data_IF_377824098773
#
_entry.id   IF_377824098773
#
_cell.length_a   1.000
_cell.length_b   1.000
_cell.length_c   1.000
_cell.angle_alpha   90.00
_cell.angle_beta   90.00
_cell.angle_gamma   90.00
#
_symmetry.space_group_name_H-M   'P 1'
#
loop_
_entity.id
_entity.type
_entity.pdbx_description
1 polymer ?
#
# COMPACT_ATOMS: atom_id res chain seq x y z
N UNK A 1 12.28 13.56 -31.28
CA UNK A 1 13.45 13.26 -30.86
C UNK A 1 13.73 11.52 -30.37
N UNK A 2 13.93 11.06 -31.60
CA UNK A 2 13.60 9.14 -31.06
C UNK A 2 15.11 8.68 -30.53
N UNK A 3 15.37 8.32 -29.62
CA UNK A 3 16.04 7.22 -29.00
C UNK A 3 15.57 5.96 -28.72
N UNK A 4 16.62 4.74 -29.48
CA UNK A 4 16.35 3.00 -29.29
C UNK A 4 16.56 2.20 -28.10
N UNK A 5 15.71 1.75 -27.80
CA UNK A 5 16.43 0.55 -26.74
C UNK A 5 17.85 0.05 -27.14
N UNK A 6 18.53 -0.47 -25.84
CA UNK A 6 18.94 -2.40 -26.26
C UNK A 6 19.43 -2.57 -24.76
N UNK A 7 19.08 -3.28 -23.71
CA UNK A 7 19.95 -4.25 -23.09
C UNK A 7 21.46 -4.51 -23.23
N UNK A 8 22.29 -4.98 -21.95
CA UNK A 8 23.16 -5.99 -21.87
C UNK A 8 23.08 -6.27 -19.99
N UNK A 9 23.21 -7.25 -20.40
CA UNK A 9 23.22 -8.63 -19.00
C UNK A 9 25.08 -8.18 -18.61
N UNK A 10 25.88 -8.79 -17.47
CA UNK A 10 26.73 -9.23 -17.13
C UNK A 10 26.71 -9.98 -15.59
N UNK A 11 26.74 -11.35 -15.77
CA UNK A 11 26.96 -12.19 -15.44
C UNK A 11 28.38 -12.73 -15.11
N UNK A 12 29.47 -12.35 -14.13
CA UNK A 12 30.74 -13.00 -14.04
C UNK A 12 30.72 -14.11 -12.79
N UNK A 13 30.67 -15.13 -13.08
CA UNK A 13 31.66 -16.02 -12.52
C UNK A 13 33.05 -15.90 -12.52
N UNK A 14 33.66 -16.24 -11.52
CA UNK A 14 35.41 -16.20 -11.57
C UNK A 14 35.65 -17.29 -10.96
N UNK A 15 36.18 -18.49 -11.23
CA UNK A 15 37.07 -19.54 -10.87
C UNK A 15 38.18 -19.43 -9.38
N UNK A 16 38.04 -20.87 -8.78
CA UNK A 16 38.74 -21.36 -7.73
C UNK A 16 40.04 -21.16 -8.14
N UNK A 17 40.79 -21.14 -7.82
CA UNK A 17 42.18 -22.15 -8.01
C UNK A 17 42.51 -22.98 -6.28
N UNK A 18 42.95 -24.07 -7.13
CA UNK A 18 43.78 -25.33 -6.80
C UNK A 18 44.54 -24.99 -4.90
N UNK A 19 44.35 -26.19 -4.46
CA UNK A 19 45.39 -26.53 -2.59
C UNK A 19 46.92 -26.59 -3.09
N UNK A 20 47.14 -26.07 -2.02
CA UNK A 20 48.55 -26.43 -1.84
C UNK A 20 48.31 -26.43 -0.05
N UNK A 21 49.12 -27.84 0.50
CA UNK A 21 49.55 -27.92 1.79
C UNK A 21 49.16 -26.89 2.92
N UNK A 22 48.78 -27.88 4.08
CA UNK A 22 48.85 -27.59 5.30
C UNK A 22 50.31 -26.84 5.92
N UNK A 23 50.48 -26.09 6.23
CA UNK A 23 51.53 -25.67 7.35
C UNK A 23 50.58 -25.51 8.75
N UNK A 24 50.32 -25.55 9.93
CA UNK A 24 50.24 -26.15 11.50
C UNK A 24 50.28 -24.57 11.92
N UNK A 25 50.31 -23.83 12.05
CA UNK A 25 50.03 -22.76 13.10
C UNK A 25 49.37 -22.90 14.40
N UNK A 26 50.39 -22.72 14.85
CA UNK A 26 49.74 -23.13 16.43
C UNK A 26 49.57 -21.58 17.14
N UNK A 27 48.12 -21.37 17.03
CA UNK A 27 47.91 -20.14 17.64
C UNK A 27 46.42 -19.41 17.56
N UNK A 28 45.63 -20.61 18.03
CA UNK A 28 43.96 -20.50 17.71
C UNK A 28 44.03 -19.88 19.13
N UNK A 29 44.18 -18.52 18.90
CA UNK A 29 43.47 -17.03 20.07
C UNK A 29 42.18 -17.84 19.61
N UNK A 30 41.28 -18.06 20.54
CA UNK A 30 39.79 -18.73 20.91
C UNK A 30 38.79 -17.52 20.08
N UNK A 31 38.73 -17.78 19.06
CA UNK A 31 37.24 -17.15 18.14
C UNK A 31 36.17 -17.23 19.37
N UNK A 32 35.89 -15.88 20.46
CA UNK A 32 34.65 -15.86 20.62
C UNK A 32 33.83 -15.78 19.96
N UNK A 33 32.80 -17.07 20.44
CA UNK A 33 31.23 -17.25 19.55
C UNK A 33 30.71 -15.81 19.17
N UNK A 34 30.56 -15.85 17.83
CA UNK A 34 29.65 -14.33 18.11
C UNK A 34 28.42 -14.54 18.28
N UNK A 35 28.10 -14.35 19.56
CA UNK A 35 26.92 -14.34 19.75
C UNK A 35 26.33 -12.87 19.45
N UNK A 36 24.97 -13.35 18.82
CA UNK A 36 23.47 -12.65 18.25
C UNK A 36 22.94 -11.98 19.65
N UNK A 37 22.94 -10.99 19.88
CA UNK A 37 21.40 -10.15 21.17
C UNK A 37 20.73 -11.10 20.51
N UNK A 38 19.61 -11.18 22.15
CA UNK A 38 18.06 -11.66 21.16
C UNK A 38 17.93 -10.42 20.51
N UNK A 39 17.76 -9.55 20.63
CA UNK A 39 17.45 -7.53 19.88
C UNK A 39 17.61 -8.28 18.51
N UNK A 40 18.95 -8.42 17.92
CA UNK A 40 19.58 -8.34 16.68
C UNK A 40 18.66 -9.87 15.65
N UNK A 41 18.48 -10.77 16.86
CA UNK A 41 18.08 -12.12 16.29
C UNK A 41 16.29 -11.29 15.91
N UNK A 42 15.72 -10.84 16.82
CA UNK A 42 14.36 -10.32 17.11
C UNK A 42 14.39 -9.70 15.50
N UNK A 43 15.08 -8.35 15.27
CA UNK A 43 14.99 -7.24 13.88
C UNK A 43 15.75 -8.40 12.68
N UNK A 44 16.33 -9.37 13.08
CA UNK A 44 16.72 -10.38 11.66
C UNK A 44 15.45 -10.95 11.12
N UNK A 45 14.49 -11.55 12.34
CA UNK A 45 13.47 -12.19 12.02
C UNK A 45 12.19 -11.32 11.17
N UNK A 46 12.20 -10.12 12.13
CA UNK A 46 11.21 -9.39 11.56
C UNK A 46 11.80 -8.93 9.91
N UNK A 47 12.75 -8.69 9.59
CA UNK A 47 13.34 -8.14 8.51
C UNK A 47 13.35 -9.88 7.37
N UNK A 48 12.63 -10.89 8.02
CA UNK A 48 12.79 -11.97 6.95
C UNK A 48 11.68 -12.26 6.98
N UNK A 49 10.35 -11.63 7.95
CA UNK A 49 9.17 -11.98 7.35
C UNK A 49 8.61 -10.65 6.95
N UNK A 50 9.19 -9.93 7.26
CA UNK A 50 8.76 -8.59 5.61
C UNK A 50 9.35 -9.19 4.16
N UNK A 51 10.14 -9.56 4.15
CA UNK A 51 10.65 -9.95 2.91
C UNK A 51 10.15 -11.00 2.52
N UNK A 52 9.49 -12.16 3.26
CA UNK A 52 8.83 -13.41 2.30
C UNK A 52 7.23 -12.67 2.36
N UNK A 53 7.20 -11.71 3.24
CA UNK A 53 5.07 -11.37 3.21
C UNK A 53 5.43 -10.37 1.76
N UNK A 54 6.65 -9.19 1.36
CA UNK A 54 6.73 -8.86 0.59
C UNK A 54 6.58 -10.08 -1.10
N UNK A 55 7.37 -10.56 -1.12
CA UNK A 55 7.76 -11.83 -1.85
C UNK A 55 5.99 -12.13 -2.38
N UNK A 56 5.38 -12.20 -1.91
CA UNK A 56 4.25 -12.87 -1.94
C UNK A 56 2.94 -11.98 -1.89
N UNK A 57 3.35 -10.75 -1.84
CA UNK A 57 2.06 -9.75 -2.19
C UNK A 57 2.72 -9.29 -3.70
N UNK A 58 4.11 -8.83 -3.47
CA UNK A 58 4.88 -8.02 -4.71
C UNK A 58 5.19 -8.49 -5.49
N UNK A 59 6.16 -10.08 -5.46
CA UNK A 59 7.02 -10.88 -6.14
C UNK A 59 6.41 -11.10 -7.22
N UNK A 60 7.18 -11.99 -7.63
CA UNK A 60 6.46 -12.97 -9.20
C UNK A 60 6.28 -14.13 -8.89
N UNK A 61 5.01 -14.84 -9.16
CA UNK A 61 4.35 -14.11 -9.49
C UNK A 61 3.37 -13.26 -8.36
N UNK A 62 2.66 -12.23 -8.48
CA UNK A 62 2.00 -11.00 -7.35
C UNK A 62 1.19 -11.65 -7.17
N UNK A 63 0.20 -11.05 -6.25
CA UNK A 63 -0.77 -11.46 -5.68
C UNK A 63 -1.96 -11.84 -6.78
N UNK A 64 -1.92 -10.18 -7.27
CA UNK A 64 -2.65 -10.07 -8.28
C UNK A 64 -2.47 -10.82 -9.96
N UNK A 65 -1.64 -11.36 -9.73
CA UNK A 65 -1.22 -12.50 -10.64
C UNK A 65 -1.50 -13.64 -10.60
N UNK A 66 -1.55 -13.99 -9.54
CA UNK A 66 -2.33 -15.65 -8.93
C UNK A 66 -3.53 -15.91 -8.81
N UNK A 67 -4.62 -14.75 -8.59
CA UNK A 67 -5.85 -13.97 -8.90
C UNK A 67 -6.24 -14.19 -10.29
N UNK A 68 -5.44 -13.45 -11.19
CA UNK A 68 -5.62 -13.32 -12.66
C UNK A 68 -5.59 -14.43 -13.45
N UNK A 69 -4.74 -15.48 -12.78
CA UNK A 69 -3.76 -16.98 -13.53
C UNK A 69 -5.28 -17.83 -12.85
N UNK A 70 -5.72 -17.73 -11.86
CA UNK A 70 -6.83 -18.48 -11.27
C UNK A 70 -8.15 -18.16 -11.57
N UNK A 71 -8.53 -16.86 -12.79
CA UNK A 71 -9.63 -16.37 -12.90
C UNK A 71 -9.55 -16.78 -14.72
N UNK A 72 -8.17 -16.83 -15.35
CA UNK A 72 -8.33 -17.47 -16.64
C UNK A 72 -8.14 -19.06 -16.96
N UNK A 73 -7.85 -19.91 -16.19
CA UNK A 73 -7.85 -20.80 -15.25
C UNK A 73 -9.43 -21.55 -15.06
N UNK A 74 -10.30 -21.13 -14.55
CA UNK A 74 -11.00 -21.18 -13.98
C UNK A 74 -12.89 -20.78 -15.35
N UNK A 75 -12.36 -19.33 -15.83
CA UNK A 75 -13.24 -18.90 -16.69
C UNK A 75 -14.37 -18.11 -15.64
N UNK A 76 -15.06 -17.21 -16.28
CA UNK A 76 -15.86 -16.13 -15.62
C UNK A 76 -17.09 -17.14 -14.42
N UNK A 77 -17.49 -17.95 -14.95
CA UNK A 77 -19.29 -18.66 -14.05
C UNK A 77 -18.26 -19.88 -12.84
N UNK A 78 -16.92 -20.37 -13.95
CA UNK A 78 -15.75 -20.94 -12.50
C UNK A 78 -15.28 -19.78 -11.16
N UNK A 79 -15.21 -19.10 -11.61
CA UNK A 79 -14.50 -18.02 -10.70
C UNK A 79 -15.28 -17.97 -9.90
N UNK A 80 -16.92 -17.35 -10.01
CA UNK A 80 -17.74 -17.14 -9.32
C UNK A 80 -18.74 -18.35 -8.93
N UNK A 81 -18.12 -19.54 -8.97
CA UNK A 81 -18.50 -20.72 -7.87
C UNK A 81 -17.47 -20.94 -7.05
N UNK A 82 -16.61 -19.77 -6.49
CA UNK A 82 -15.89 -20.10 -5.64
C UNK A 82 -16.38 -20.20 -4.15
N UNK A 83 -16.21 -20.94 -3.66
CA UNK A 83 -16.64 -21.40 -2.32
C UNK A 83 -16.19 -20.75 -1.14
N UNK A 84 -16.97 -19.68 -0.60
CA UNK A 84 -15.98 -19.27 1.06
C UNK A 84 -14.98 -20.34 1.92
N UNK A 85 -14.25 -19.91 2.81
CA UNK A 85 -13.69 -20.96 3.21
C UNK A 85 -14.56 -21.56 4.25
N UNK A 86 -14.79 -22.97 5.17
CA UNK A 86 -16.06 -23.37 6.07
C UNK A 86 -15.87 -22.69 6.98
N UNK A 87 -14.58 -21.76 7.73
CA UNK A 87 -14.41 -21.28 9.07
C UNK A 87 -15.23 -19.66 8.77
N UNK A 88 -15.90 -19.50 7.84
CA UNK A 88 -16.35 -17.83 7.58
C UNK A 88 -17.63 -17.96 8.28
N UNK A 89 -18.22 -17.08 9.18
CA UNK A 89 -19.36 -16.87 9.49
C UNK A 89 -20.09 -16.65 8.62
N UNK A 90 -21.57 -16.10 8.66
CA UNK A 90 -22.49 -16.15 7.55
C UNK A 90 -21.89 -14.10 6.86
N UNK A 91 -21.67 -13.78 7.96
CA UNK A 91 -21.27 -12.39 7.08
C UNK A 91 -19.90 -12.44 6.14
N UNK A 92 -18.88 -12.76 6.77
CA UNK A 92 -17.57 -13.34 5.98
C UNK A 92 -17.77 -13.68 5.10
N UNK A 93 -18.75 -14.92 4.75
CA UNK A 93 -19.02 -15.75 3.37
C UNK A 93 -19.96 -14.73 2.40
N UNK A 94 -20.91 -13.98 2.84
CA UNK A 94 -21.37 -13.12 2.06
C UNK A 94 -20.23 -12.07 1.65
N UNK A 95 -19.36 -11.33 2.36
CA UNK A 95 -18.07 -10.54 1.66
C UNK A 95 -16.99 -11.13 0.99
N UNK A 96 -17.06 -12.52 1.26
CA UNK A 96 -15.92 -13.41 -0.11
C UNK A 96 -17.09 -13.38 -1.21
N UNK A 97 -18.39 -13.61 -1.07
CA UNK A 97 -18.84 -13.60 -2.06
C UNK A 97 -18.60 -12.30 -3.36
N UNK A 98 -19.32 -11.51 -2.19
CA UNK A 98 -19.06 -10.08 -3.00
C UNK A 98 -17.56 -9.51 -3.91
N UNK A 99 -17.06 -9.87 -3.29
CA UNK A 99 -15.11 -9.99 -3.44
C UNK A 99 -15.04 -11.12 -4.94
N UNK A 100 -15.14 -11.90 -4.75
CA UNK A 100 -15.25 -12.67 -5.89
C UNK A 100 -16.19 -12.56 -7.16
N UNK A 101 -17.30 -12.02 -6.93
CA UNK A 101 -18.06 -11.08 -8.37
C UNK A 101 -17.17 -9.95 -8.70
N UNK A 102 -16.88 -8.97 -7.61
CA UNK A 102 -15.88 -8.05 -7.85
C UNK A 102 -14.52 -7.82 -9.08
N UNK A 103 -13.73 -8.92 -8.74
CA UNK A 103 -12.98 -9.54 -9.36
C UNK A 103 -13.33 -10.26 -10.31
N UNK A 104 -14.23 -11.06 -10.80
CA UNK A 104 -14.81 -11.64 -11.60
C UNK A 104 -14.94 -10.51 -12.57
N UNK A 105 -16.01 -9.85 -12.15
CA UNK A 105 -16.47 -8.65 -13.13
C UNK A 105 -14.79 -7.33 -13.92
N UNK A 106 -14.16 -7.49 -12.83
CA UNK A 106 -12.55 -6.27 -13.17
C UNK A 106 -12.23 -7.27 -14.50
N UNK A 107 -11.70 -8.45 -13.81
CA UNK A 107 -11.04 -9.16 -14.61
C UNK A 107 -11.68 -9.81 -16.49
N UNK A 108 -13.12 -10.26 -16.33
CA UNK A 108 -13.88 -10.57 -17.55
C UNK A 108 -13.56 -9.22 -18.65
N UNK A 109 -12.99 -8.00 -18.20
CA UNK A 109 -13.52 -6.67 -19.20
C UNK A 109 -14.47 -6.76 -19.61
N UNK A 110 -15.72 -7.05 -18.71
CA UNK A 110 -17.22 -6.51 -19.10
C UNK A 110 -17.20 -5.14 -19.33
N UNK A 111 -16.40 -4.35 -18.29
CA UNK A 111 -16.75 -2.60 -18.39
C UNK A 111 -14.80 -2.29 -18.40
N UNK A 112 -14.90 -1.09 -19.30
CA UNK A 112 -13.37 -0.34 -19.15
C UNK A 112 -13.88 0.43 -17.83
N UNK A 113 -15.55 0.30 -17.33
CA UNK A 113 -14.89 1.41 -15.52
C UNK A 113 -15.82 0.49 -14.26
N UNK A 114 -15.54 -0.67 -14.37
CA UNK A 114 -15.50 -1.28 -12.79
C UNK A 114 -15.46 -0.29 -12.33
N UNK A 115 -16.52 0.25 -11.58
CA UNK A 115 -16.64 1.60 -10.42
C UNK A 115 -15.97 0.67 -9.13
N UNK A 116 -14.37 1.64 -9.14
CA UNK A 116 -14.19 1.20 -7.49
C UNK A 116 -14.72 0.98 -6.26
N UNK A 117 -15.97 1.43 -6.37
CA UNK A 117 -16.86 1.85 -5.28
C UNK A 117 -17.18 0.72 -5.10
N UNK A 118 -17.83 -0.49 -6.38
CA UNK A 118 -18.15 -1.67 -5.89
C UNK A 118 -16.84 -2.68 -5.58
N UNK A 119 -15.87 -2.23 -4.68
CA UNK A 119 -14.66 -3.08 -4.06
C UNK A 119 -15.77 -3.31 -2.83
N UNK A 120 -15.81 -4.48 -1.87
CA UNK A 120 -16.12 -4.27 -0.69
C UNK A 120 -15.52 -3.50 0.63
N UNK A 121 -14.03 -3.33 -0.11
CA UNK A 121 -13.59 -2.66 0.96
C UNK A 121 -13.29 -1.23 0.70
N UNK A 122 -14.67 -1.01 -0.18
CA UNK A 122 -14.16 0.77 -0.84
C UNK A 122 -14.44 1.77 0.46
N UNK A 123 -13.79 2.48 0.65
CA UNK A 123 -13.39 3.60 1.76
C UNK A 123 -13.12 3.36 3.22
N UNK A 124 -12.78 2.17 2.96
CA UNK A 124 -11.71 1.93 4.45
C UNK A 124 -10.49 2.91 4.48
N UNK A 125 -9.83 2.81 5.90
CA UNK A 125 -8.72 3.73 6.03
C UNK A 125 -7.67 2.70 5.47
N UNK A 126 -6.75 3.08 4.71
CA UNK A 126 -4.97 2.50 4.39
C UNK A 126 -4.76 1.40 5.26
N UNK A 127 -4.72 1.66 7.04
CA UNK A 127 -4.30 1.20 7.95
C UNK A 127 -5.21 -0.06 7.90
N UNK A 128 -5.98 -0.37 7.82
CA UNK A 128 -7.42 -1.59 7.42
C UNK A 128 -7.27 -2.32 6.58
N UNK A 129 -7.01 -1.38 5.22
CA UNK A 129 -6.53 -2.25 3.86
C UNK A 129 -5.33 -2.92 3.87
N UNK A 130 -4.53 -2.58 4.97
CA UNK A 130 -3.02 -2.82 5.05
C UNK A 130 -3.09 -4.44 5.72
N UNK A 131 -3.94 -4.23 6.56
CA UNK A 131 -3.74 -5.18 8.00
C UNK A 131 -4.25 -6.45 7.28
N UNK A 132 -5.78 -6.12 6.02
CA UNK A 132 -6.47 -6.97 5.35
C UNK A 132 -5.25 -7.92 4.40
N UNK A 133 -4.41 -6.82 3.76
CA UNK A 133 -3.83 -7.26 2.48
C UNK A 133 -2.46 -8.30 3.11
N UNK A 134 -2.40 -8.10 4.17
CA UNK A 134 -1.12 -8.63 4.53
C UNK A 134 -0.96 -9.73 5.56
N UNK A 135 -2.79 -10.18 6.07
CA UNK A 135 -3.48 -11.16 7.25
C UNK A 135 -3.85 -12.76 6.07
N UNK A 136 -2.76 -13.43 6.06
CA UNK A 136 -3.12 -14.60 5.55
C UNK A 136 -3.85 -15.45 6.40
N UNK A 137 -4.17 -15.36 7.68
CA UNK A 137 -4.86 -16.53 8.82
C UNK A 137 -6.57 -16.38 8.12
N UNK A 138 -6.46 -15.29 8.62
CA UNK A 138 -8.02 -14.37 8.46
C UNK A 138 -8.75 -14.47 6.58
N UNK A 139 -7.95 -13.85 5.83
CA UNK A 139 -8.71 -13.54 4.50
C UNK A 139 -7.96 -13.84 3.83
N UNK A 140 -8.84 -14.30 2.06
CA UNK A 140 -8.54 -15.60 1.44
C UNK A 140 -7.90 -14.91 0.13
N UNK A 141 -6.72 -15.36 -0.48
CA UNK A 141 -6.03 -14.34 -1.92
C UNK A 141 -6.85 -13.14 -2.47
N UNK A 142 -8.82 -13.69 -2.24
CA UNK A 142 -9.12 -12.67 -3.14
C UNK A 142 -9.90 -11.55 -2.25
N UNK A 143 -9.85 -11.42 -1.41
CA UNK A 143 -10.23 -10.43 -0.25
C UNK A 143 -8.88 -10.30 -0.06
N UNK A 144 -7.91 -10.28 0.01
CA UNK A 144 -6.50 -9.91 0.10
C UNK A 144 -5.56 -9.04 -1.04
N UNK A 145 -6.47 -9.46 -2.66
CA UNK A 145 -6.11 -8.67 -3.55
C UNK A 145 -6.95 -7.76 -3.70
N UNK A 146 -8.69 -7.72 -3.26
CA UNK A 146 -9.38 -6.95 -3.15
C UNK A 146 -9.17 -5.78 -1.98
N UNK A 147 -8.13 -5.98 -0.99
CA UNK A 147 -7.95 -5.06 -0.37
C UNK A 147 -6.31 -4.17 -1.12
N UNK A 148 -5.78 -4.99 -1.61
CA UNK A 148 -4.39 -4.53 -2.28
C UNK A 148 -5.07 -3.62 -3.17
N UNK A 149 -6.41 -4.14 -3.89
CA UNK A 149 -6.57 -3.00 -5.14
C UNK A 149 -7.51 -1.72 -4.33
N UNK A 150 -8.22 -2.00 -2.99
CA UNK A 150 -8.65 -0.69 -2.71
C UNK A 150 -7.41 0.62 -2.16
N UNK A 151 -6.82 -0.07 -1.53
CA UNK A 151 -5.49 0.37 -1.09
C UNK A 151 -4.92 1.21 -2.28
N UNK A 152 -4.35 0.09 -3.61
CA UNK A 152 -3.82 1.23 -4.24
C UNK A 152 -4.95 2.22 -5.24
N UNK A 153 -6.02 2.24 -4.99
CA UNK A 153 -6.91 3.17 -5.48
C UNK A 153 -6.59 4.46 -4.35
N UNK A 154 -7.09 4.28 -3.12
CA UNK A 154 -6.39 5.38 -2.28
C UNK A 154 -5.38 5.91 -2.32
N UNK A 155 -4.10 5.14 -2.18
CA UNK A 155 -2.81 5.47 -2.75
C UNK A 155 -2.69 6.51 -3.93
N UNK A 156 -3.56 5.70 -5.28
CA UNK A 156 -3.40 6.88 -6.34
C UNK A 156 -4.35 7.87 -6.45
N UNK A 157 -5.10 8.24 -5.78
CA UNK A 157 -6.61 9.18 -5.48
C UNK A 157 -5.39 10.51 -4.18
N UNK A 158 -4.70 10.24 -3.38
CA UNK A 158 -3.66 10.90 -2.34
C UNK A 158 -2.17 11.45 -3.41
N UNK A 159 -1.57 10.58 -4.19
CA UNK A 159 -0.53 11.43 -4.80
C UNK A 159 -1.11 11.82 -6.28
N UNK A 160 -2.01 11.83 -6.59
CA UNK A 160 -2.73 12.47 -8.01
C UNK A 160 -3.05 13.99 -7.15
N UNK A 161 -4.05 14.08 -6.51
CA UNK A 161 -4.10 15.17 -5.22
C UNK A 161 -2.76 16.20 -5.40
N UNK A 162 -1.99 15.60 -5.07
CA UNK A 162 -0.49 16.10 -4.41
C UNK A 162 0.16 16.69 -5.83
N UNK A 163 0.59 16.06 -7.00
CA UNK A 163 0.49 16.58 -7.92
C UNK A 163 0.01 17.36 -8.93
N UNK A 164 -1.73 17.25 -8.83
CA UNK A 164 -2.11 18.12 -9.42
C UNK A 164 -1.55 19.64 -8.82
N UNK A 165 -2.21 19.65 -7.38
CA UNK A 165 -1.65 20.66 -6.05
C UNK A 165 -0.23 21.42 -6.60
N UNK A 166 0.67 20.59 -6.70
CA UNK A 166 2.53 21.24 -7.02
C UNK A 166 2.22 21.79 -8.37
N UNK A 167 1.93 21.33 -9.67
CA UNK A 167 1.32 21.61 -10.87
C UNK A 167 0.91 22.75 -10.72
N UNK A 168 -0.12 22.72 -10.16
CA UNK A 168 -1.35 24.22 -9.96
C UNK A 168 -0.85 25.41 -9.13
N UNK A 169 -0.07 25.26 -8.69
CA UNK A 169 0.47 26.25 -7.55
C UNK A 169 2.23 26.86 -7.71
N UNK A 170 2.57 25.83 -8.23
CA UNK A 170 4.27 25.55 -8.41
C UNK A 170 4.39 25.32 -6.92
N UNK A 171 3.82 24.94 -6.04
CA UNK A 171 4.59 24.73 -4.79
C UNK A 171 4.57 23.33 -4.53
N UNK A 172 5.88 22.21 -4.89
CA UNK A 172 6.41 20.85 -3.99
C UNK A 172 6.39 20.70 -2.62
N UNK A 173 6.38 21.56 -1.37
CA UNK A 173 6.09 21.72 0.02
C UNK A 173 5.09 20.79 0.19
N UNK A 174 4.25 20.59 0.03
CA UNK A 174 3.16 19.69 0.01
C UNK A 174 3.22 18.26 -0.66
N UNK A 175 3.89 18.30 -1.72
CA UNK A 175 3.66 16.84 -2.14
C UNK A 175 5.53 16.37 -1.58
N UNK A 176 5.99 16.37 -1.33
CA UNK A 176 7.60 16.11 -0.39
C UNK A 176 6.87 16.12 0.56
N UNK A 177 6.13 16.71 1.31
CA UNK A 177 6.01 17.06 3.07
C UNK A 177 5.15 15.12 3.24
N UNK A 178 4.40 15.07 2.02
CA UNK A 178 2.87 14.41 1.73
C UNK A 178 3.60 13.09 1.57
N UNK A 179 4.79 12.65 0.40
CA UNK A 179 5.39 11.24 0.17
C UNK A 179 6.31 10.99 1.52
N UNK A 180 7.24 11.60 2.37
CA UNK A 180 7.81 11.65 3.75
C UNK A 180 6.50 11.00 4.38
N UNK A 181 5.14 11.30 5.04
CA UNK A 181 4.33 11.38 5.89
C UNK A 181 3.99 9.51 5.24
N UNK A 182 3.96 9.60 3.81
CA UNK A 182 3.68 8.23 3.08
C UNK A 182 4.58 7.28 3.72
N UNK A 183 6.31 7.18 3.25
CA UNK A 183 6.92 6.43 3.44
C UNK A 183 7.37 6.23 5.25
N UNK A 184 6.35 7.09 5.66
CA UNK A 184 6.54 6.78 7.39
C UNK A 184 4.88 5.98 8.04
N UNK A 185 4.55 5.73 6.89
CA UNK A 185 3.43 5.00 7.55
C UNK A 185 3.19 3.40 6.91
N UNK A 186 4.35 3.27 6.15
CA UNK A 186 4.99 2.15 5.50
C UNK A 186 4.94 0.77 5.88
N UNK A 187 4.25 -0.31 5.77
CA UNK A 187 5.09 -1.74 6.94
C UNK A 187 6.29 -2.16 6.17
N UNK A 188 6.77 -2.85 6.97
CA UNK A 188 8.57 -3.15 6.74
C UNK A 188 8.26 -3.71 5.21
N UNK A 189 7.06 -4.70 4.87
CA UNK A 189 7.13 -5.33 3.70
C UNK A 189 6.84 -4.28 2.64
N UNK A 190 6.06 -3.00 3.10
CA UNK A 190 5.54 -1.86 1.90
C UNK A 190 6.80 -1.24 2.00
N UNK A 191 7.73 -1.15 2.16
CA UNK A 191 9.27 -0.40 2.27
C UNK A 191 10.04 -0.77 1.57
N UNK A 192 10.26 -1.96 1.11
CA UNK A 192 11.10 -2.89 -0.04
C UNK A 192 10.37 -2.63 -0.92
N UNK A 193 9.62 -1.64 -1.42
CA UNK A 193 9.15 -1.30 -2.97
C UNK A 193 10.12 -0.11 -2.67
N UNK A 194 10.61 0.67 -2.25
CA UNK A 194 11.01 1.70 -2.10
C UNK A 194 12.66 1.42 -1.92
N UNK A 195 13.70 2.71 -2.79
CA UNK A 195 14.79 2.91 -2.23
C UNK A 195 14.90 2.53 -0.60
N UNK A 196 16.07 1.91 -0.14
CA UNK A 196 16.44 2.38 1.24
C UNK A 196 16.64 3.45 1.62
N UNK A 197 17.32 4.46 0.33
CA UNK A 197 17.90 5.75 0.92
C UNK A 197 16.27 7.33 0.70
N UNK A 198 15.38 6.39 0.12
CA UNK A 198 14.14 7.33 -0.52
C UNK A 198 14.15 8.34 0.31
N UNK A 199 13.59 7.74 1.58
CA UNK A 199 13.14 8.89 2.62
C UNK A 199 14.26 10.27 3.09
N UNK A 200 15.65 9.33 2.79
CA UNK A 200 16.32 10.83 2.83
C UNK A 200 16.52 11.78 1.43
N UNK A 201 16.01 11.46 0.56
CA UNK A 201 16.07 11.98 -1.10
C UNK A 201 15.09 12.70 -1.00
N UNK A 202 13.73 12.32 -0.15
CA UNK A 202 12.51 12.83 -0.23
C UNK A 202 12.88 13.53 0.71
N UNK A 203 13.45 14.44 2.17
CA UNK A 203 13.66 14.89 2.79
C UNK A 203 14.31 15.96 2.85
N UNK A 204 15.24 15.52 1.87
CA UNK A 204 16.43 16.72 0.93
C UNK A 204 15.70 17.56 0.58
N UNK A 205 14.66 17.13 -0.74
CA UNK A 205 13.80 17.94 -1.48
C UNK A 205 13.18 18.78 -0.50
N UNK A 206 12.33 18.24 0.07
CA UNK A 206 11.71 18.93 0.99
C UNK A 206 12.18 20.10 1.39
N UNK A 207 13.97 19.83 1.90
CA UNK A 207 14.56 20.94 2.64
C UNK A 207 14.92 22.14 1.90
N UNK A 208 15.19 21.72 0.60
CA UNK A 208 15.32 22.13 -0.96
C UNK A 208 14.53 23.40 -1.43
N UNK A 209 13.06 23.07 -1.28
CA UNK A 209 11.70 23.76 -1.21
C UNK A 209 11.71 24.67 -0.45
N UNK A 210 11.53 24.06 1.14
CA UNK A 210 11.23 24.72 1.98
C UNK A 210 12.67 26.19 2.27
N UNK A 211 13.74 25.93 1.86
CA UNK A 211 14.67 27.35 1.87
C UNK A 211 14.06 28.38 0.69
N UNK A 212 13.52 27.88 -0.20
CA UNK A 212 13.23 28.82 -1.43
C UNK A 212 11.39 29.30 -0.74
N UNK A 213 11.00 28.66 -0.43
CA UNK A 213 9.27 29.27 -0.08
C UNK A 213 8.81 29.15 1.63
N UNK A 214 9.83 28.97 1.87
CA UNK A 214 9.75 29.17 3.40
C UNK A 214 8.95 27.95 4.12
N UNK A 215 9.30 27.16 5.81
CA UNK A 215 8.73 25.78 6.26
C UNK A 215 7.27 25.72 5.92
N UNK A 216 6.81 25.10 5.73
CA UNK A 216 5.24 24.16 6.34
C UNK A 216 4.97 24.22 8.08
N UNK A 217 3.64 24.50 8.10
CA UNK A 217 3.27 24.46 9.68
C UNK A 217 3.62 22.78 9.94
N UNK A 218 4.19 23.05 11.52
CA UNK A 218 4.55 21.53 12.31
C UNK A 218 3.65 20.24 11.96
N UNK A 219 2.32 20.72 12.15
CA UNK A 219 1.67 19.72 12.71
C UNK A 219 1.03 19.56 11.35
N UNK A 220 1.43 19.74 9.61
CA UNK A 220 0.66 20.26 8.49
C UNK A 220 0.93 18.31 8.35
N UNK A 221 -0.27 17.80 8.26
CA UNK A 221 -0.38 16.24 7.64
C UNK A 221 -1.34 16.23 6.63
N UNK A 222 -1.12 15.37 5.43
CA UNK A 222 -2.01 15.58 4.15
C UNK A 222 -3.04 14.48 4.33
N UNK A 223 -2.83 13.71 5.61
CA UNK A 223 -3.51 12.38 5.46
C UNK A 223 -5.37 12.88 6.43
N UNK A 224 -4.81 14.24 7.11
CA UNK A 224 -5.88 14.88 7.88
C UNK A 224 -7.17 16.13 7.02
N UNK A 225 -6.46 16.46 5.65
CA UNK A 225 -6.86 16.89 4.51
C UNK A 225 -7.64 16.14 3.44
N UNK A 226 -7.32 14.75 3.37
CA UNK A 226 -7.43 13.82 2.30
C UNK A 226 -8.75 13.71 2.59
N UNK A 227 -9.59 13.16 3.26
CA UNK A 227 -11.23 13.43 3.95
C UNK A 227 -12.46 13.95 2.60
N UNK A 228 -11.36 15.20 2.17
CA UNK A 228 -12.05 16.02 1.00
C UNK A 228 -12.80 15.10 -0.31
N UNK A 229 -14.17 15.75 -0.40
CA UNK A 229 -15.18 15.30 -1.31
C UNK A 229 -14.03 15.16 -2.64
N UNK A 230 -14.26 13.49 -3.39
CA UNK A 230 -13.58 13.25 -4.65
C UNK A 230 -13.50 14.54 -5.76
N UNK A 231 -14.44 15.41 -5.79
CA UNK A 231 -14.31 16.25 -6.97
C UNK A 231 -13.56 18.01 -6.38
N UNK A 232 -13.33 17.73 -5.12
CA UNK A 232 -12.66 18.53 -4.46
C UNK A 232 -11.21 18.99 -5.23
N UNK A 233 -11.17 20.37 -5.38
CA UNK A 233 -9.53 20.92 -5.42
C UNK A 233 -8.89 20.51 -4.20
N UNK A 234 -7.01 21.02 -3.44
CA UNK A 234 -6.72 20.86 -2.31
C UNK A 234 -6.95 22.38 -2.14
N UNK A 235 -7.69 22.40 -0.86
CA UNK A 235 -7.85 23.70 -0.68
C UNK A 235 -6.60 24.03 0.28
N UNK A 236 -6.09 25.14 -0.21
CA UNK A 236 -4.75 25.40 0.22
C UNK A 236 -5.19 26.64 1.31
N UNK A 237 -6.09 27.22 1.33
CA UNK A 237 -6.43 28.22 2.79
C UNK A 237 -6.16 27.24 3.87
N UNK A 238 -7.06 26.40 3.73
CA UNK A 238 -7.08 25.16 5.08
C UNK A 238 -6.18 24.38 5.87
N UNK A 239 -5.35 24.69 4.55
CA UNK A 239 -3.70 23.48 4.90
C UNK A 239 -2.81 24.30 5.23
N UNK A 240 -3.16 25.87 4.74
CA UNK A 240 -1.94 27.11 5.66
C UNK A 240 -2.30 27.85 6.72
N UNK A 241 -3.80 28.04 6.77
CA UNK A 241 -4.02 28.05 8.38
C UNK A 241 -5.30 27.31 8.68
N UNK A 242 -5.30 26.31 9.13
CA UNK A 242 -5.81 24.88 10.08
C UNK A 242 -6.91 25.79 11.18
N UNK A 243 -7.13 27.17 11.48
CA UNK A 243 -7.94 27.95 12.12
C UNK A 243 -9.22 28.68 11.14
N UNK A 244 -9.01 28.64 9.93
CA UNK A 244 -9.87 28.84 8.83
C UNK A 244 -10.84 27.80 8.12
N UNK A 245 -10.83 26.51 8.73
CA UNK A 245 -11.33 25.02 7.94
C UNK A 245 -12.44 25.33 8.92
N UNK A 246 -13.47 25.33 7.91
CA UNK A 246 -14.61 25.26 8.34
C UNK A 246 -14.54 23.48 8.73
N UNK A 247 -15.40 23.44 10.10
CA UNK A 247 -15.54 21.91 10.88
C UNK A 247 -16.26 20.91 9.62
N UNK A 248 -16.13 20.07 8.84
CA UNK A 248 -16.36 18.96 8.13
C UNK A 248 -17.78 18.91 9.30
N UNK A 249 -18.76 18.26 8.04
CA UNK A 249 -19.98 18.32 9.05
C UNK A 249 -19.98 16.40 9.21
N UNK A 250 -20.05 16.51 10.47
CA UNK A 250 -19.63 15.01 11.47
C UNK A 250 -21.50 14.54 10.62
N UNK A 251 -21.40 13.37 9.50
CA UNK A 251 -22.07 12.65 9.02
C UNK A 251 -22.90 12.23 10.64
N UNK A 252 -23.32 12.55 11.43
CA UNK A 252 -24.30 12.18 12.35
C UNK A 252 -24.97 10.75 11.82
N UNK A 253 -24.62 9.50 12.03
CA UNK A 253 -25.38 8.58 11.61
C UNK A 253 -26.88 8.76 12.03
N UNK A 254 -27.80 9.04 11.41
CA UNK A 254 -29.38 9.53 11.76
C UNK A 254 -30.33 8.23 12.32
N UNK A 255 -30.22 8.79 13.70
CA UNK A 255 -30.83 8.13 14.63
C UNK A 255 -32.45 7.54 14.12
N UNK A 256 -32.25 6.81 13.83
CA UNK A 256 -33.91 6.23 12.93
C UNK A 256 -34.87 6.04 14.09
N UNK A 257 -35.75 6.82 15.03
CA UNK A 257 -36.56 6.63 16.06
C UNK A 257 -37.46 7.84 16.05
N UNK A 258 -38.51 7.41 14.94
CA UNK A 258 -40.35 7.58 15.42
C UNK A 258 -40.72 8.79 14.89
N UNK A 259 -42.00 8.44 14.74
CA UNK A 259 -43.52 9.61 14.50
C UNK A 259 -43.02 9.91 13.27
N UNK A 260 -44.84 9.03 12.45
CA UNK A 260 -45.42 9.70 11.31
C UNK A 260 -46.85 8.96 10.99
N UNK A 261 -47.23 7.92 12.09
CA UNK A 261 -48.80 7.97 11.41
C UNK A 261 -49.45 9.35 11.31
N UNK A 262 -50.15 9.60 9.77
CA UNK A 262 -51.15 9.95 9.49
C UNK A 262 -52.00 9.31 8.24
N UNK A 263 -53.14 8.48 8.78
CA UNK A 263 -54.37 8.32 7.29
C UNK A 263 -55.03 9.81 7.19
N UNK A 264 -55.20 9.70 5.78
CA UNK A 264 -56.32 10.14 5.30
C UNK A 264 -56.66 9.94 4.17
N UNK A 265 -57.50 9.39 3.60
CA UNK A 265 -58.74 8.89 2.18
C UNK A 265 -57.39 8.82 1.15
#
# INVERSE_FOLDING_TARGET
>A
MKITSDVQNFSVRSSLPVRASAERVEGAETQNPVSFSPESLSISEEIVDAKALHAKIYGTPALADRISYSFFKLGYEGFLQKAPPETYTADEAERFNKVVSYLANLLERRELEVDPSNNPFWGMGRDALVAIEQDEKNYTEEERCAALRAKAHLDNDYFTRLIEHAVSSGDDRPLFKGYLEYLDHLTPAERLNYPANEREKVASQLATAEAEKGSLPEDFSLWKYINWDPKGRLNLEALLDPSSAEPTPVIEAGSADDQGSSRLR
#
